data_IF_098983476250
#
_entry.id   IF_098983476250
#
_cell.length_a   1.000
_cell.length_b   1.000
_cell.length_c   1.000
_cell.angle_alpha   90.00
_cell.angle_beta   90.00
_cell.angle_gamma   90.00
#
_symmetry.space_group_name_H-M   'P 1'
#
loop_
_entity.id
_entity.type
_entity.pdbx_description
1 polymer ?
#
# COMPACT_ATOMS: atom_id res chain seq x y z
N UNK A 1 17.45 -12.53 -9.77
CA UNK A 1 17.06 -10.87 -9.95
C UNK A 1 18.15 -9.85 -9.76
N UNK A 2 19.22 -10.07 -8.73
CA UNK A 2 19.75 -8.89 -8.29
C UNK A 2 21.25 -9.05 -8.87
N UNK A 3 21.96 -9.84 -9.17
CA UNK A 3 23.56 -9.65 -9.98
C UNK A 3 23.21 -9.43 -10.96
N UNK A 4 22.29 -9.35 -11.76
CA UNK A 4 22.07 -8.29 -13.21
C UNK A 4 21.94 -6.51 -12.45
N UNK A 5 20.81 -6.93 -12.10
CA UNK A 5 21.00 -5.21 -11.22
C UNK A 5 22.25 -4.41 -10.35
N UNK A 6 23.14 -5.78 -9.60
CA UNK A 6 24.14 -4.73 -8.91
C UNK A 6 25.39 -4.76 -9.71
N UNK A 7 25.48 -5.83 -11.06
CA UNK A 7 26.44 -5.74 -11.85
C UNK A 7 26.16 -4.60 -12.60
N UNK A 8 24.59 -4.57 -13.14
CA UNK A 8 24.10 -2.97 -14.09
C UNK A 8 24.98 -1.76 -12.66
N UNK A 9 24.42 -1.62 -11.82
CA UNK A 9 24.79 -0.14 -11.16
C UNK A 9 26.34 -0.34 -10.70
N UNK A 10 27.16 -1.64 -10.87
CA UNK A 10 28.68 -1.23 -10.49
C UNK A 10 29.18 -1.11 -11.72
N UNK A 11 29.12 -1.88 -13.05
CA UNK A 11 29.15 -2.12 -13.87
C UNK A 11 29.42 -0.54 -14.91
N UNK A 12 27.94 0.17 -14.41
CA UNK A 12 28.17 1.65 -15.16
C UNK A 12 28.79 2.66 -14.48
N UNK A 13 29.24 2.08 -12.64
CA UNK A 13 29.84 3.30 -11.52
C UNK A 13 31.10 3.45 -12.53
N UNK A 14 32.05 2.84 -12.92
CA UNK A 14 33.48 2.74 -13.49
C UNK A 14 33.41 3.10 -14.90
N UNK A 15 32.27 2.26 -16.03
CA UNK A 15 32.12 3.70 -17.26
C UNK A 15 31.88 4.99 -17.00
N UNK A 16 31.29 5.08 -16.23
CA UNK A 16 30.96 6.63 -15.72
C UNK A 16 31.76 7.82 -15.13
N UNK A 17 32.49 6.96 -14.22
CA UNK A 17 33.79 7.48 -13.47
C UNK A 17 35.09 7.53 -14.36
N UNK A 18 35.01 6.78 -15.46
CA UNK A 18 35.70 6.35 -16.56
C UNK A 18 35.46 7.75 -17.61
N UNK A 19 34.73 8.24 -17.47
CA UNK A 19 33.73 9.43 -18.45
C UNK A 19 34.15 10.72 -18.43
N UNK A 20 33.68 10.52 -16.60
CA UNK A 20 33.96 12.12 -16.05
C UNK A 20 35.13 12.61 -15.95
N UNK A 21 35.99 11.48 -16.27
CA UNK A 21 37.79 12.10 -16.51
C UNK A 21 37.64 12.05 -17.34
N UNK A 22 37.29 11.81 -18.76
CA UNK A 22 37.76 12.01 -19.94
C UNK A 22 36.77 13.12 -20.41
N UNK A 23 36.31 13.89 -19.77
CA UNK A 23 35.70 15.26 -20.65
C UNK A 23 36.84 16.46 -20.05
N UNK A 24 37.47 16.52 -19.18
CA UNK A 24 38.41 17.79 -18.94
C UNK A 24 39.61 17.40 -20.10
N UNK A 25 40.27 16.50 -20.75
CA UNK A 25 41.28 16.22 -21.73
C UNK A 25 40.35 16.14 -22.79
N UNK A 26 39.63 16.19 -23.38
CA UNK A 26 38.62 16.28 -24.46
C UNK A 26 38.46 17.88 -25.11
N UNK A 27 37.90 18.31 -23.52
CA UNK A 27 37.99 20.01 -23.64
C UNK A 27 38.99 20.65 -24.33
N UNK A 28 40.40 20.01 -23.67
CA UNK A 28 41.83 20.83 -23.81
C UNK A 28 42.24 20.44 -25.38
N UNK A 29 42.06 18.75 -25.83
CA UNK A 29 42.37 18.89 -26.69
C UNK A 29 41.39 19.70 -27.67
N UNK A 30 40.43 19.86 -28.12
CA UNK A 30 39.55 20.83 -29.12
C UNK A 30 39.77 22.44 -28.94
N UNK A 31 40.50 22.99 -27.74
CA UNK A 31 41.32 24.10 -27.57
C UNK A 31 42.38 23.97 -28.14
N UNK A 32 43.10 23.00 -28.16
CA UNK A 32 44.68 23.37 -28.78
C UNK A 32 44.72 22.87 -29.98
N UNK A 33 43.51 22.24 -30.91
CA UNK A 33 43.25 22.14 -32.19
C UNK A 33 43.30 23.44 -32.83
N UNK A 34 42.26 24.42 -32.64
CA UNK A 34 41.78 25.65 -32.43
C UNK A 34 43.18 26.24 -32.89
N UNK A 35 43.78 26.81 -31.58
CA UNK A 35 45.15 27.57 -31.72
C UNK A 35 46.11 26.70 -32.08
N UNK A 36 46.36 25.58 -32.90
CA UNK A 36 47.16 24.77 -33.83
C UNK A 36 46.85 25.27 -35.18
N UNK A 37 45.57 25.69 -35.41
CA UNK A 37 44.88 26.18 -36.97
C UNK A 37 45.03 27.52 -37.32
N UNK A 38 44.67 27.99 -35.68
CA UNK A 38 44.99 29.73 -35.97
C UNK A 38 46.74 29.71 -36.32
N UNK A 39 48.28 29.45 -35.36
CA UNK A 39 49.33 29.20 -35.62
C UNK A 39 49.51 28.75 -36.97
N UNK A 40 48.92 27.88 -37.63
CA UNK A 40 49.06 27.02 -38.98
C UNK A 40 49.36 28.03 -40.25
N UNK A 41 47.94 28.68 -39.62
CA UNK A 41 46.88 29.96 -40.62
C UNK A 41 47.96 31.48 -40.67
N UNK A 42 48.85 31.44 -39.69
CA UNK A 42 49.62 32.76 -39.16
C UNK A 42 50.44 32.17 -40.43
N UNK A 43 50.87 31.51 -40.07
CA UNK A 43 52.42 31.11 -40.44
C UNK A 43 52.65 30.99 -42.28
N UNK A 44 51.35 30.13 -42.53
CA UNK A 44 51.13 30.85 -43.97
C UNK A 44 51.01 32.28 -44.71
N UNK A 45 50.60 32.92 -44.01
CA UNK A 45 50.30 34.24 -44.44
C UNK A 45 51.75 34.96 -44.65
N UNK A 46 52.59 34.84 -43.06
CA UNK A 46 53.91 35.46 -43.14
C UNK A 46 54.83 34.14 -44.34
N UNK A 47 54.92 32.98 -44.18
CA UNK A 47 55.63 33.06 -46.02
C UNK A 47 54.70 33.41 -47.27
N UNK A 48 53.88 34.22 -47.20
CA UNK A 48 53.31 34.72 -48.42
C UNK A 48 52.34 33.77 -49.04
N UNK A 49 52.05 32.66 -49.05
CA UNK A 49 51.10 31.18 -49.27
C UNK A 49 49.52 32.02 -49.08
N UNK A 50 49.48 32.65 -48.43
CA UNK A 50 47.63 32.98 -48.15
C UNK A 50 47.66 34.45 -48.20
N UNK A 51 46.50 34.48 -48.12
CA UNK A 51 46.41 36.24 -48.11
C UNK A 51 45.28 36.21 -47.16
N UNK A 52 45.60 37.76 -46.50
CA UNK A 52 45.08 37.57 -44.85
C UNK A 52 43.53 37.89 -44.72
N UNK A 53 43.22 38.05 -45.82
CA UNK A 53 41.56 38.16 -46.47
C UNK A 53 40.73 36.54 -45.83
N UNK A 54 41.75 35.65 -46.31
CA UNK A 54 41.47 34.00 -46.05
C UNK A 54 41.57 33.47 -44.20
N UNK A 55 42.20 34.27 -43.32
CA UNK A 55 42.45 33.65 -41.74
C UNK A 55 41.23 33.73 -41.46
N UNK A 56 40.45 34.79 -41.79
CA UNK A 56 39.37 34.96 -41.06
C UNK A 56 38.24 33.53 -41.00
N UNK A 57 38.05 33.22 -42.78
CA UNK A 57 36.81 32.18 -42.53
C UNK A 57 37.66 31.12 -42.15
N UNK A 58 39.06 31.12 -41.92
CA UNK A 58 39.46 29.91 -41.42
C UNK A 58 39.83 29.52 -39.93
N UNK A 59 39.47 30.55 -39.26
CA UNK A 59 39.36 31.19 -37.78
C UNK A 59 37.94 30.56 -37.19
N UNK A 60 37.56 31.28 -38.59
CA UNK A 60 35.62 31.29 -37.85
C UNK A 60 35.19 29.98 -37.70
N UNK A 61 35.38 28.88 -39.19
CA UNK A 61 35.30 27.50 -39.14
C UNK A 61 35.91 26.52 -38.70
N UNK A 62 37.25 26.82 -37.63
CA UNK A 62 37.54 26.25 -36.65
C UNK A 62 36.86 26.43 -35.82
N UNK A 63 36.68 27.82 -35.05
CA UNK A 63 35.94 27.76 -34.36
C UNK A 63 34.29 27.29 -34.10
N UNK A 64 33.69 27.52 -35.30
CA UNK A 64 32.61 26.64 -35.40
C UNK A 64 32.36 25.01 -35.35
N UNK A 65 33.88 24.65 -35.81
CA UNK A 65 33.88 23.01 -35.88
C UNK A 65 34.27 22.64 -34.09
N UNK A 66 34.85 23.54 -33.14
CA UNK A 66 34.89 22.81 -31.98
C UNK A 66 33.80 23.33 -30.99
N UNK A 67 33.01 24.37 -31.54
CA UNK A 67 31.35 24.28 -30.80
C UNK A 67 30.88 23.28 -31.37
N UNK A 68 30.40 22.77 -32.34
CA UNK A 68 29.71 21.42 -32.45
C UNK A 68 30.30 20.26 -32.25
N UNK A 69 31.61 19.98 -32.03
CA UNK A 69 32.79 18.92 -31.42
C UNK A 69 32.10 19.01 -29.71
N UNK A 70 32.06 20.44 -29.18
CA UNK A 70 31.37 20.30 -27.62
C UNK A 70 29.38 20.25 -27.52
N UNK A 71 29.31 20.72 -28.31
CA UNK A 71 27.64 20.48 -28.42
C UNK A 71 27.49 18.95 -28.25
N UNK A 72 28.23 18.19 -29.50
CA UNK A 72 27.66 16.93 -28.98
C UNK A 72 28.09 16.12 -28.03
N UNK A 73 29.40 16.41 -27.45
CA UNK A 73 29.53 16.26 -26.02
C UNK A 73 28.81 16.55 -24.70
N UNK A 74 27.84 17.49 -24.65
CA UNK A 74 26.67 17.84 -24.01
C UNK A 74 25.87 16.84 -24.19
N UNK A 75 25.18 16.70 -25.64
CA UNK A 75 24.11 16.23 -25.93
C UNK A 75 24.34 14.40 -25.81
N UNK A 76 25.65 13.72 -26.05
CA UNK A 76 26.02 12.51 -25.40
C UNK A 76 25.91 12.50 -23.95
N UNK A 77 26.04 13.53 -22.79
CA UNK A 77 26.14 13.23 -21.99
C UNK A 77 24.72 13.27 -21.18
N UNK A 78 24.28 14.02 -22.09
CA UNK A 78 22.62 14.40 -21.27
C UNK A 78 21.65 12.82 -21.89
N UNK A 79 22.12 12.32 -23.10
CA UNK A 79 21.51 10.77 -23.44
C UNK A 79 21.79 10.33 -22.15
N UNK A 80 22.93 9.76 -22.26
CA UNK A 80 23.76 8.81 -20.87
C UNK A 80 22.95 9.43 -19.53
N UNK A 81 22.90 10.96 -19.14
CA UNK A 81 22.32 10.84 -17.56
C UNK A 81 20.87 10.66 -17.66
N UNK A 82 20.07 10.42 -19.25
CA UNK A 82 18.60 10.10 -19.00
C UNK A 82 18.64 8.58 -18.88
N UNK A 83 19.54 7.69 -19.59
CA UNK A 83 19.39 6.31 -19.90
C UNK A 83 19.16 6.01 -18.40
N UNK A 84 19.86 5.98 -17.31
CA UNK A 84 19.21 5.20 -16.39
C UNK A 84 17.85 4.83 -15.82
N UNK A 85 17.20 6.17 -15.97
CA UNK A 85 16.25 6.28 -15.62
C UNK A 85 14.69 6.09 -16.88
N UNK A 86 14.97 6.20 -17.93
CA UNK A 86 14.86 5.61 -18.96
C UNK A 86 14.27 4.07 -19.05
N UNK A 87 15.83 3.43 -18.47
CA UNK A 87 15.66 1.61 -17.82
C UNK A 87 15.07 1.78 -17.03
N UNK A 88 14.76 2.01 -15.76
CA UNK A 88 14.46 2.16 -14.72
C UNK A 88 12.61 2.53 -14.68
N UNK A 89 12.39 3.63 -15.69
CA UNK A 89 10.60 3.44 -16.21
C UNK A 89 10.69 2.66 -17.40
N UNK A 90 11.07 1.95 -18.25
CA UNK A 90 10.62 0.71 -18.85
C UNK A 90 10.33 -0.69 -18.05
N UNK A 91 11.39 -0.20 -17.02
CA UNK A 91 11.21 -2.21 -16.39
C UNK A 91 9.94 -1.38 -15.16
N UNK A 92 9.64 -0.33 -14.82
CA UNK A 92 8.45 0.27 -14.31
C UNK A 92 7.00 -0.32 -15.05
N UNK A 93 7.08 -0.21 -16.24
CA UNK A 93 6.33 -0.22 -17.03
C UNK A 93 6.04 -1.14 -17.45
N UNK A 94 6.92 -2.51 -17.72
CA UNK A 94 6.46 -3.89 -17.67
C UNK A 94 6.66 -4.28 -17.04
N UNK A 95 6.38 -3.96 -15.54
CA UNK A 95 6.17 -4.88 -14.58
C UNK A 95 4.22 -5.58 -14.87
N UNK A 96 4.42 -7.02 -14.85
CA UNK A 96 2.91 -7.11 -15.00
C UNK A 96 2.17 -7.45 -13.81
N UNK A 97 0.75 -7.11 -13.84
CA UNK A 97 -0.28 -6.92 -13.45
C UNK A 97 0.05 -8.73 -12.40
N UNK A 98 0.11 -8.85 -10.95
CA UNK A 98 0.10 -9.55 -10.10
C UNK A 98 -1.82 -10.15 -10.37
N UNK A 99 -2.70 -9.64 -10.85
CA UNK A 99 -3.94 -9.72 -10.89
C UNK A 99 -4.33 -10.12 -12.22
N UNK A 100 -4.57 -10.70 -12.36
CA UNK A 100 -5.52 -11.11 -14.09
C UNK A 100 -7.02 -11.55 -13.64
N UNK A 101 -7.61 -10.61 -13.94
CA UNK A 101 -9.22 -10.92 -14.15
C UNK A 101 -9.35 -11.85 -14.94
N UNK A 102 -10.25 -12.70 -14.97
CA UNK A 102 -11.03 -13.87 -15.65
C UNK A 102 -11.92 -13.15 -16.39
N UNK A 103 -11.78 -13.35 -17.80
CA UNK A 103 -12.43 -12.44 -18.88
C UNK A 103 -13.92 -12.40 -18.89
N UNK A 104 -14.30 -13.57 -17.60
CA UNK A 104 -15.74 -13.55 -17.22
C UNK A 104 -15.84 -13.10 -16.14
N UNK A 105 -15.04 -12.80 -15.29
CA UNK A 105 -15.45 -12.20 -13.70
C UNK A 105 -16.85 -11.94 -13.38
N UNK A 106 -17.65 -12.58 -12.58
CA UNK A 106 -19.20 -12.10 -12.24
C UNK A 106 -18.63 -10.73 -11.23
N UNK A 107 -19.96 -10.01 -12.00
CA UNK A 107 -20.11 -9.28 -10.90
C UNK A 107 -21.08 -9.27 -9.74
N UNK A 108 -21.14 -8.92 -8.49
CA UNK A 108 -21.07 -8.84 -7.31
C UNK A 108 -22.82 -8.08 -7.27
N UNK A 109 -23.49 -8.32 -6.92
CA UNK A 109 -24.83 -8.11 -6.71
C UNK A 109 -24.87 -7.38 -4.88
N UNK A 110 -25.25 -6.42 -4.81
CA UNK A 110 -24.81 -5.06 -2.99
C UNK A 110 -25.65 -5.83 -2.67
N UNK A 111 -25.90 -7.04 -2.40
CA UNK A 111 -26.61 -8.53 -1.76
C UNK A 111 -25.88 -8.35 -0.37
N UNK A 112 -26.86 -9.35 0.73
CA UNK A 112 -25.75 -9.59 1.67
C UNK A 112 -24.85 -10.90 1.39
N UNK A 113 -23.52 -10.32 2.33
CA UNK A 113 -22.40 -11.88 1.86
C UNK A 113 -22.83 -12.45 3.12
N UNK A 114 -22.32 -13.63 2.02
CA UNK A 114 -21.64 -14.49 2.94
C UNK A 114 -20.24 -14.97 2.51
N UNK A 115 -19.32 -15.52 3.56
CA UNK A 115 -18.14 -15.85 3.38
C UNK A 115 -17.93 -17.22 4.04
N UNK A 116 -16.81 -17.69 3.20
CA UNK A 116 -16.68 -19.10 3.47
C UNK A 116 -15.15 -19.48 3.30
N UNK A 117 -14.22 -19.75 4.30
CA UNK A 117 -12.73 -20.34 3.92
C UNK A 117 -12.64 -21.86 3.60
N UNK A 118 -12.24 -22.14 2.94
CA UNK A 118 -12.18 -23.57 2.17
C UNK A 118 -10.79 -24.05 2.77
N UNK A 119 -9.97 -24.77 3.36
CA UNK A 119 -8.91 -25.22 3.77
C UNK A 119 -7.65 -24.42 3.29
N UNK A 120 -7.93 -22.44 3.92
CA UNK A 120 -7.16 -21.96 3.32
C UNK A 120 -5.91 -22.01 3.84
N UNK A 121 -4.77 -21.92 2.67
CA UNK A 121 -3.58 -21.94 2.88
C UNK A 121 -2.26 -20.89 2.52
N UNK A 122 -1.45 -20.21 2.81
CA UNK A 122 -0.83 -18.77 1.99
C UNK A 122 0.54 -19.18 2.79
N UNK A 123 1.58 -18.87 1.78
CA UNK A 123 3.12 -18.75 1.43
C UNK A 123 3.27 -17.44 1.29
N UNK A 124 4.41 -17.02 2.09
CA UNK A 124 5.25 -15.94 1.35
C UNK A 124 6.51 -15.63 0.61
N UNK A 125 6.69 -15.54 -1.05
CA UNK A 125 8.12 -15.64 -1.33
C UNK A 125 8.94 -14.69 -0.63
N UNK A 126 9.75 -15.39 0.36
CA UNK A 126 11.47 -15.24 0.97
C UNK A 126 12.08 -14.78 -0.54
N UNK A 127 12.09 -13.62 -0.24
CA UNK A 127 13.07 -12.85 -1.49
C UNK A 127 13.99 -12.38 -0.92
N UNK A 128 15.44 -12.75 -1.01
CA UNK A 128 16.26 -12.00 -0.64
C UNK A 128 17.52 -11.86 -1.97
N UNK A 129 17.92 -10.75 -2.39
CA UNK A 129 18.38 -10.49 -3.69
C UNK A 129 18.02 -10.41 -4.68
N UNK A 130 16.60 -10.05 -4.93
CA UNK A 130 15.73 -10.92 -6.23
C UNK A 130 15.56 -12.08 -6.16
N UNK A 131 16.38 -13.48 -5.49
CA UNK A 131 16.14 -14.57 -5.69
C UNK A 131 15.42 -14.86 -4.39
N UNK A 132 14.47 -15.72 -4.49
CA UNK A 132 13.44 -16.44 -4.14
C UNK A 132 14.18 -17.49 -3.18
N UNK A 133 14.51 -17.52 -1.81
CA UNK A 133 15.46 -18.54 -0.95
C UNK A 133 14.27 -20.07 -1.16
N UNK A 134 12.88 -19.37 -0.44
CA UNK A 134 12.12 -20.52 0.45
C UNK A 134 11.01 -19.86 0.41
N UNK A 135 9.80 -20.47 0.26
CA UNK A 135 8.31 -19.48 0.99
C UNK A 135 8.19 -20.06 1.71
N UNK A 136 7.51 -19.04 2.68
CA UNK A 136 7.71 -19.01 4.17
C UNK A 136 6.00 -19.28 4.42
N UNK A 137 5.33 -20.61 5.03
CA UNK A 137 4.07 -20.40 5.06
C UNK A 137 3.57 -19.53 6.41
N UNK A 138 2.73 -18.90 6.40
CA UNK A 138 1.98 -18.55 7.21
C UNK A 138 0.80 -18.71 7.20
N UNK A 139 -0.33 -19.46 6.49
CA UNK A 139 -1.50 -20.27 6.73
C UNK A 139 -1.47 -21.47 6.60
N UNK A 140 -2.18 -22.06 7.37
CA UNK A 140 -2.34 -23.40 7.19
C UNK A 140 -3.73 -23.87 7.98
N UNK A 141 -4.76 -24.56 6.64
CA UNK A 141 -5.85 -25.59 6.62
C UNK A 141 -6.76 -24.54 7.58
N UNK A 142 -7.19 -23.13 7.02
CA UNK A 142 -8.05 -22.07 7.75
C UNK A 142 -9.41 -23.05 7.30
N UNK A 143 -10.32 -23.36 7.88
CA UNK A 143 -11.86 -23.71 7.81
C UNK A 143 -13.07 -23.21 8.40
N UNK A 144 -13.41 -21.96 8.08
CA UNK A 144 -14.82 -21.39 8.49
C UNK A 144 -15.43 -20.80 8.07
N UNK A 145 -17.24 -20.17 8.25
CA UNK A 145 -18.04 -19.94 7.89
C UNK A 145 -18.57 -18.50 8.73
N UNK A 146 -18.23 -17.17 7.89
CA UNK A 146 -19.03 -16.00 8.19
C UNK A 146 -20.31 -15.83 7.31
N UNK A 147 -21.67 -15.85 8.91
CA UNK A 147 -22.62 -15.89 7.69
C UNK A 147 -23.07 -14.45 8.11
N UNK A 148 -24.27 -13.85 6.99
CA UNK A 148 -24.76 -12.24 6.78
C UNK A 148 -25.05 -11.86 7.98
N UNK A 149 -25.02 -10.70 8.32
CA UNK A 149 -24.88 -9.81 9.71
C UNK A 149 -23.88 -10.58 10.72
N UNK A 150 -23.00 -11.60 10.37
CA UNK A 150 -22.25 -12.21 11.58
C UNK A 150 -21.00 -11.68 11.90
N UNK A 151 -20.44 -11.17 13.22
CA UNK A 151 -19.51 -10.42 13.49
C UNK A 151 -18.47 -11.22 14.21
N UNK A 152 -17.39 -11.86 13.41
CA UNK A 152 -16.62 -12.62 13.88
C UNK A 152 -14.79 -12.03 14.44
N UNK A 153 -14.69 -12.50 15.46
CA UNK A 153 -13.60 -12.58 16.08
C UNK A 153 -12.46 -13.54 15.85
N UNK A 154 -11.17 -12.58 15.12
CA UNK A 154 -9.93 -13.20 14.55
C UNK A 154 -9.03 -13.07 15.68
N UNK A 155 -8.83 -14.33 16.27
CA UNK A 155 -7.57 -14.08 18.25
C UNK A 155 -6.93 -15.32 17.99
N UNK A 156 -5.55 -14.40 18.04
CA UNK A 156 -4.18 -15.06 17.85
C UNK A 156 -2.79 -14.75 18.29
N UNK A 157 -2.27 -15.11 18.37
CA UNK A 157 -0.62 -14.30 19.23
C UNK A 157 -0.40 -13.36 17.85
N UNK A 158 0.74 -12.37 18.36
CA UNK A 158 1.65 -12.06 17.17
C UNK A 158 1.89 -13.18 16.02
N UNK A 159 2.00 -13.24 14.92
CA UNK A 159 2.65 -13.91 13.82
C UNK A 159 1.76 -15.09 13.74
N UNK A 160 0.50 -15.14 14.05
CA UNK A 160 -0.47 -16.17 13.74
C UNK A 160 -0.99 -16.07 12.34
N UNK A 161 -0.97 -14.68 12.06
CA UNK A 161 -0.96 -14.51 10.26
C UNK A 161 -2.58 -13.95 9.76
N UNK A 162 -3.18 -13.22 11.08
CA UNK A 162 -4.41 -12.51 11.15
C UNK A 162 -4.22 -11.59 10.33
N UNK A 163 -3.00 -10.64 10.04
CA UNK A 163 -3.16 -9.55 8.81
C UNK A 163 -2.86 -10.29 7.48
N UNK A 164 -2.59 -11.56 7.18
CA UNK A 164 -2.60 -11.91 6.08
C UNK A 164 -3.93 -12.52 5.46
N UNK A 165 -4.87 -12.77 6.81
CA UNK A 165 -6.56 -13.13 6.20
C UNK A 165 -6.88 -11.98 5.93
N UNK A 166 -6.43 -10.71 6.73
CA UNK A 166 -7.10 -9.44 6.09
C UNK A 166 -6.58 -8.88 4.65
N UNK A 167 -5.58 -9.22 4.17
CA UNK A 167 -5.13 -9.32 2.80
C UNK A 167 -5.70 -10.03 1.38
N UNK A 168 -5.86 -11.41 2.46
CA UNK A 168 -6.47 -12.59 1.15
C UNK A 168 -7.73 -12.15 1.14
N UNK A 169 -8.46 -11.83 2.06
CA UNK A 169 -10.40 -11.58 1.57
C UNK A 169 -10.05 -9.86 1.48
N UNK A 170 -9.29 -9.19 1.04
CA UNK A 170 -9.25 -7.82 0.28
C UNK A 170 -8.64 -8.55 -1.22
N UNK A 171 -8.42 -9.43 -1.42
CA UNK A 171 -8.05 -9.93 -2.76
C UNK A 171 -6.45 -8.70 -2.86
N UNK A 172 -5.77 -9.02 -1.98
CA UNK A 172 -4.09 -7.87 -2.09
C UNK A 172 -3.63 -9.12 -2.41
N UNK A 173 -4.03 -10.64 -2.16
CA UNK A 173 -2.89 -11.77 -3.00
C UNK A 173 -4.32 -12.47 -2.95
N UNK A 174 -3.87 -13.80 -3.83
CA UNK A 174 -4.70 -14.56 -3.60
C UNK A 174 -4.24 -16.34 -2.52
N UNK A 175 -4.75 -16.89 -2.10
CA UNK A 175 -4.08 -18.14 -1.87
C UNK A 175 -3.05 -19.05 -2.63
N UNK A 176 -2.44 -19.33 -1.56
CA UNK A 176 -1.36 -20.47 -2.11
C UNK A 176 -2.40 -21.86 -2.14
N UNK A 177 -2.79 -22.39 -1.49
CA UNK A 177 -4.04 -23.28 -1.19
C UNK A 177 -5.27 -22.81 -0.90
N UNK A 178 -6.18 -24.01 -0.87
CA UNK A 178 -7.56 -23.67 -0.67
C UNK A 178 -8.39 -22.45 -1.50
N UNK A 179 -9.35 -21.43 -0.94
CA UNK A 179 -10.37 -20.82 -1.98
C UNK A 179 -11.06 -19.80 -0.65
N UNK A 180 -10.89 -18.84 -0.91
CA UNK A 180 -12.20 -18.02 -0.44
C UNK A 180 -13.35 -18.00 -1.33
N UNK A 181 -14.55 -18.25 -0.42
CA UNK A 181 -16.31 -18.23 -1.65
C UNK A 181 -16.40 -17.14 -0.82
N UNK A 182 -17.07 -16.67 -1.96
CA UNK A 182 -17.99 -15.20 -1.25
C UNK A 182 -19.72 -15.57 -2.26
N UNK A 183 -20.48 -15.83 -1.25
CA UNK A 183 -21.86 -16.49 -1.85
C UNK A 183 -22.13 -17.98 -2.70
N UNK A 184 -20.94 -18.79 -2.03
CA UNK A 184 -20.38 -20.27 -3.08
C UNK A 184 -19.22 -19.63 -3.94
N UNK A 185 -19.25 -18.99 -4.43
CA UNK A 185 -18.39 -18.13 -5.81
C UNK A 185 -16.83 -18.11 -5.26
N UNK A 186 -15.53 -18.36 -6.22
CA UNK A 186 -14.43 -18.62 -5.43
C UNK A 186 -14.29 -16.96 -5.78
N UNK A 187 -13.32 -16.49 -4.97
CA UNK A 187 -13.20 -14.70 -5.10
C UNK A 187 -12.20 -14.55 -6.04
N UNK A 188 -11.32 -15.27 -6.39
CA UNK A 188 -10.94 -15.34 -7.75
C UNK A 188 -11.42 -15.01 -9.31
N UNK A 189 -12.82 -15.33 -9.36
CA UNK A 189 -13.78 -15.47 -10.41
C UNK A 189 -14.73 -14.45 -10.25
N UNK A 190 -14.66 -13.29 -9.35
CA UNK A 190 -15.09 -12.16 -8.89
C UNK A 190 -14.98 -11.23 -9.35
N UNK A 191 -15.17 -9.81 -10.02
CA UNK A 191 -14.75 -8.96 -10.20
C UNK A 191 -14.03 -8.19 -9.22
N UNK A 192 -13.08 -7.40 -9.20
CA UNK A 192 -12.00 -6.94 -8.06
C UNK A 192 -12.85 -5.85 -7.53
N UNK A 193 -13.67 -4.93 -8.57
CA UNK A 193 -13.79 -3.41 -8.60
C UNK A 193 -15.40 -3.63 -7.75
N UNK A 194 -15.83 -4.82 -7.94
CA UNK A 194 -17.64 -5.28 -7.89
C UNK A 194 -17.21 -5.76 -5.93
N UNK A 195 -16.05 -6.78 -5.55
CA UNK A 195 -15.73 -7.08 -4.48
C UNK A 195 -15.50 -5.91 -3.04
N UNK A 196 -14.75 -4.93 -3.96
CA UNK A 196 -13.85 -4.03 -3.28
C UNK A 196 -14.53 -2.85 -3.28
N UNK A 197 -16.35 -2.71 -4.06
CA UNK A 197 -16.77 -1.44 -3.49
C UNK A 197 -17.91 -1.76 -2.27
N UNK A 198 -18.25 -3.10 -1.92
CA UNK A 198 -18.89 -3.35 -0.81
C UNK A 198 -17.96 -3.66 0.67
N UNK A 199 -16.84 -3.48 0.33
CA UNK A 199 -15.78 -4.18 1.45
C UNK A 199 -15.72 -2.96 2.28
N UNK A 200 -16.24 -2.77 3.35
CA UNK A 200 -15.32 -1.63 4.62
C UNK A 200 -13.41 -1.78 5.01
N UNK A 201 -12.90 -1.48 5.10
CA UNK A 201 -11.50 -1.48 5.99
C UNK A 201 -11.48 -0.29 6.76
N UNK A 202 -11.01 -0.70 7.86
CA UNK A 202 -10.52 -0.07 8.75
C UNK A 202 -8.61 -0.52 9.64
N UNK A 203 -8.01 -0.02 8.76
CA UNK A 203 -6.55 -0.76 9.33
C UNK A 203 -6.03 -0.18 10.61
N UNK A 204 -5.08 -0.55 10.95
CA UNK A 204 -4.36 -0.39 12.64
C UNK A 204 -3.75 1.06 12.79
N UNK A 205 -2.80 1.67 11.51
CA UNK A 205 -2.45 2.51 11.17
C UNK A 205 -3.34 3.50 10.29
N UNK A 206 -3.65 4.82 10.75
CA UNK A 206 -4.88 5.66 10.29
C UNK A 206 -3.86 6.66 9.16
N UNK A 207 -4.29 6.92 7.63
CA UNK A 207 -3.99 7.33 7.05
C UNK A 207 -4.64 8.69 6.35
N UNK A 208 -4.47 9.69 6.69
CA UNK A 208 -4.96 11.33 6.09
C UNK A 208 -4.69 11.85 4.94
N UNK A 209 -5.22 11.69 4.23
CA UNK A 209 -4.49 12.55 2.44
C UNK A 209 -4.96 13.99 2.71
N UNK A 210 -3.86 14.63 2.03
CA UNK A 210 -4.16 15.59 1.52
C UNK A 210 -5.63 16.54 1.06
N UNK A 211 -5.83 16.95 1.49
CA UNK A 211 -7.02 17.64 0.91
C UNK A 211 -8.41 18.57 2.55
N UNK A 212 -9.39 18.04 1.82
CA UNK A 212 -10.54 18.56 2.73
C UNK A 212 -10.64 17.38 3.59
N UNK A 213 -11.55 18.12 4.96
CA UNK A 213 -12.39 16.99 5.60
C UNK A 213 -13.28 16.02 4.84
N UNK A 214 -14.05 16.81 4.21
CA UNK A 214 -15.11 15.87 3.02
C UNK A 214 -14.52 15.26 2.45
N UNK A 215 -13.55 15.30 1.75
CA UNK A 215 -12.55 14.27 0.52
C UNK A 215 -12.09 13.32 1.24
N UNK A 216 -11.56 13.04 2.55
CA UNK A 216 -11.23 12.34 3.46
C UNK A 216 -12.40 11.60 4.05
N UNK A 217 -13.69 11.94 4.14
CA UNK A 217 -14.80 11.28 4.74
C UNK A 217 -15.51 10.56 3.29
N UNK A 218 -15.62 10.84 2.20
CA UNK A 218 -16.01 10.60 0.98
C UNK A 218 -14.52 9.95 0.24
N UNK A 219 -13.99 9.51 0.77
CA UNK A 219 -13.08 8.93 0.45
C UNK A 219 -13.14 7.00 0.22
N UNK A 220 -13.19 6.32 -1.18
CA UNK A 220 -13.25 5.22 -1.44
C UNK A 220 -14.47 5.05 -2.37
N UNK A 221 -15.62 6.66 -2.09
CA UNK A 221 -16.71 6.67 -2.45
C UNK A 221 -17.11 6.49 -4.10
N UNK A 222 -17.64 6.02 -5.06
CA UNK A 222 -18.08 6.83 -6.59
C UNK A 222 -18.09 8.07 -6.43
N UNK A 223 -18.18 8.76 -7.80
CA UNK A 223 -18.78 9.61 -8.10
C UNK A 223 -20.60 10.43 -7.91
N UNK A 224 -21.31 8.90 -7.94
CA UNK A 224 -22.91 8.63 -7.84
C UNK A 224 -22.95 8.74 -6.28
N UNK A 225 -22.03 7.74 -5.39
CA UNK A 225 -22.40 7.61 -4.07
C UNK A 225 -22.13 8.88 -3.88
N UNK A 226 -21.26 9.60 -3.85
CA UNK A 226 -20.69 10.74 -3.02
C UNK A 226 -21.67 11.77 -3.35
N UNK A 227 -22.53 12.39 -4.62
CA UNK A 227 -23.74 12.93 -4.52
C UNK A 227 -24.65 12.91 -4.03
N UNK A 228 -25.33 11.49 -3.18
CA UNK A 228 -26.03 11.10 -2.68
C UNK A 228 -25.76 11.55 -1.37
N UNK A 229 -24.81 11.21 -0.62
CA UNK A 229 -24.34 12.01 0.53
C UNK A 229 -24.48 13.51 1.04
N UNK A 230 -25.62 13.43 1.97
CA UNK A 230 -25.82 15.00 2.13
C UNK A 230 -24.65 15.30 3.35
N UNK A 231 -24.23 16.70 3.54
CA UNK A 231 -23.54 17.32 4.73
C UNK A 231 -23.69 16.78 5.96
N UNK A 232 -25.33 16.81 6.22
CA UNK A 232 -25.93 16.17 7.19
C UNK A 232 -25.56 15.13 7.90
N UNK A 233 -25.64 13.56 6.69
CA UNK A 233 -25.36 13.02 7.02
C UNK A 233 -24.37 12.83 7.40
N UNK A 234 -23.04 13.12 7.11
CA UNK A 234 -21.35 13.31 7.45
C UNK A 234 -21.83 13.74 8.79
N UNK A 235 -22.02 14.72 9.07
CA UNK A 235 -21.94 15.73 10.20
C UNK A 235 -22.73 14.59 11.29
N UNK A 236 -23.92 13.47 11.08
CA UNK A 236 -24.31 12.64 12.36
C UNK A 236 -23.24 11.97 12.39
N UNK A 237 -22.89 11.41 11.22
CA UNK A 237 -21.74 10.20 11.13
C UNK A 237 -20.87 10.68 12.35
N UNK A 238 -20.15 11.46 12.01
CA UNK A 238 -19.00 12.34 12.74
C UNK A 238 -19.45 12.47 14.42
N UNK A 239 -20.46 13.22 14.60
CA UNK A 239 -21.14 13.16 16.17
C UNK A 239 -21.17 12.10 16.90
N UNK A 240 -21.62 10.70 15.88
CA UNK A 240 -22.12 9.60 16.41
C UNK A 240 -20.28 9.04 17.07
N UNK A 241 -19.46 8.90 15.97
CA UNK A 241 -18.16 8.74 16.27
C UNK A 241 -17.14 9.63 17.16
N UNK A 242 -18.01 10.84 17.50
CA UNK A 242 -17.23 11.69 18.65
C UNK A 242 -15.61 12.05 17.73
N UNK A 243 -15.83 12.52 16.27
CA UNK A 243 -15.50 13.29 15.93
C UNK A 243 -15.71 14.40 15.73
N UNK A 244 -14.71 15.36 16.88
CA UNK A 244 -15.12 16.93 16.86
C UNK A 244 -13.67 17.63 17.27
N UNK A 245 -13.58 18.54 16.18
CA UNK A 245 -12.64 19.44 16.04
C UNK A 245 -12.42 20.46 16.56
N UNK A 246 -14.26 21.02 17.15
CA UNK A 246 -14.00 22.35 17.65
C UNK A 246 -13.74 23.14 16.99
N UNK A 247 -13.19 24.47 17.38
CA UNK A 247 -12.68 25.82 16.93
C UNK A 247 -11.26 25.47 16.10
N UNK A 248 -10.88 23.93 15.61
CA UNK A 248 -10.22 23.67 14.83
C UNK A 248 -10.56 24.02 13.32
N UNK A 249 -11.84 24.02 12.99
CA UNK A 249 -12.75 23.68 12.28
C UNK A 249 -12.78 24.83 11.40
N UNK A 250 -11.71 25.65 10.83
CA UNK A 250 -12.16 27.09 10.03
C UNK A 250 -13.48 27.39 9.16
N UNK A 251 -13.55 26.00 8.76
CA UNK A 251 -14.26 26.02 7.17
C UNK A 251 -15.44 24.89 7.41
N UNK A 252 -15.50 24.76 8.58
CA UNK A 252 -16.15 23.02 8.87
C UNK A 252 -15.72 21.70 7.85
N UNK A 253 -16.49 21.18 7.36
CA UNK A 253 -16.36 20.00 6.23
C UNK A 253 -15.45 20.08 4.80
N UNK A 254 -14.99 21.34 4.55
CA UNK A 254 -13.95 21.90 3.88
C UNK A 254 -12.98 22.34 4.73
N UNK A 255 -12.08 22.17 6.07
CA UNK A 255 -11.22 22.78 6.63
C UNK A 255 -10.20 21.69 5.83
N UNK A 256 -9.26 22.27 5.16
CA UNK A 256 -7.79 21.36 5.22
C UNK A 256 -7.44 20.89 5.84
N UNK A 257 -6.88 19.33 5.52
CA UNK A 257 -6.07 18.41 6.51
C UNK A 257 -4.91 18.06 5.84
N UNK A 258 -4.08 17.43 6.41
CA UNK A 258 -2.96 16.67 5.97
C UNK A 258 -1.46 17.79 6.22
N UNK A 259 -0.41 17.78 5.52
CA UNK A 259 1.25 18.13 5.56
C UNK A 259 0.75 19.76 5.43
N UNK A 260 0.24 20.41 4.70
CA UNK A 260 -0.37 21.49 4.58
C UNK A 260 -1.72 22.00 4.98
N UNK A 261 -2.29 21.19 5.69
CA UNK A 261 -3.71 21.84 7.02
C UNK A 261 -3.46 21.45 7.53
N UNK A 262 -4.86 21.47 9.05
CA UNK A 262 -5.05 20.95 10.20
C UNK A 262 -4.25 19.93 10.45
N UNK A 263 -3.10 19.77 11.35
CA UNK A 263 -2.48 18.37 11.81
C UNK A 263 -3.59 17.99 12.78
N UNK A 264 -3.55 16.60 12.58
CA UNK A 264 -4.26 15.73 13.16
C UNK A 264 -3.69 14.56 14.45
N UNK A 265 -3.73 14.30 15.30
CA UNK A 265 -3.61 13.29 16.31
C UNK A 265 -3.58 11.85 15.62
N UNK A 266 -3.07 10.67 15.65
CA UNK A 266 -2.90 9.73 15.58
C UNK A 266 -4.16 9.21 15.68
N UNK A 267 -4.69 9.54 16.77
CA UNK A 267 -6.84 9.46 17.28
C UNK A 267 -7.69 9.92 16.65
N UNK A 268 -7.58 11.22 15.89
CA UNK A 268 -8.15 11.98 15.37
C UNK A 268 -8.15 11.53 14.24
N UNK A 269 -6.99 10.86 13.00
CA UNK A 269 -7.07 10.12 11.96
C UNK A 269 -7.64 9.18 12.00
N UNK A 270 -7.79 8.27 13.32
CA UNK A 270 -8.18 7.18 13.42
C UNK A 270 -9.60 7.36 13.33
N UNK A 271 -10.41 8.37 14.32
CA UNK A 271 -11.39 8.23 14.30
C UNK A 271 -12.48 9.03 12.80
N UNK A 272 -11.61 9.79 11.98
CA UNK A 272 -11.68 10.47 10.72
C UNK A 272 -12.06 8.89 9.51
N UNK A 273 -10.86 7.78 9.63
CA UNK A 273 -10.71 6.93 8.90
C UNK A 273 -11.98 5.82 9.44
N UNK A 274 -12.60 5.76 10.35
CA UNK A 274 -13.61 5.01 10.96
C UNK A 274 -14.53 5.58 10.26
N UNK A 275 -15.09 6.74 10.09
CA UNK A 275 -16.32 7.67 9.90
C UNK A 275 -16.05 7.62 8.12
N UNK A 276 -15.10 7.39 7.32
CA UNK A 276 -14.90 7.21 5.94
C UNK A 276 -15.69 5.65 5.54
N UNK A 277 -15.20 5.17 6.57
CA UNK A 277 -14.99 3.46 6.31
C UNK A 277 -16.95 3.08 6.24
N UNK A 278 -17.03 3.77 7.53
CA UNK A 278 -18.73 3.62 8.03
C UNK A 278 -19.68 3.84 6.66
N UNK A 279 -19.20 5.82 6.30
CA UNK A 279 -19.57 6.26 5.35
C UNK A 279 -20.10 5.70 3.75
N UNK A 280 -18.98 4.60 3.82
CA UNK A 280 -19.04 4.07 2.45
C UNK A 280 -20.48 2.58 2.26
N UNK A 281 -21.29 2.36 3.49
CA UNK A 281 -22.30 1.74 3.72
C UNK A 281 -21.87 0.51 3.76
N UNK A 282 -20.89 -0.49 3.77
CA UNK A 282 -20.37 -2.00 3.51
C UNK A 282 -20.88 -2.73 3.76
N UNK A 283 -20.91 -4.13 2.78
CA UNK A 283 -21.86 -5.16 3.54
C UNK A 283 -20.72 -5.71 3.88
N UNK A 284 -19.42 -5.75 4.19
CA UNK A 284 -18.38 -6.69 4.67
C UNK A 284 -17.61 -5.74 5.40
N UNK A 285 -17.22 -5.58 6.67
CA UNK A 285 -16.34 -4.67 7.21
C UNK A 285 -15.06 -5.88 7.64
N UNK A 286 -14.25 -4.99 7.48
CA UNK A 286 -12.85 -5.71 7.95
C UNK A 286 -12.39 -4.80 8.86
N UNK A 287 -11.73 -5.10 10.23
CA UNK A 287 -11.77 -4.08 11.24
C UNK A 287 -10.26 -4.71 11.90
N UNK A 288 -9.50 -4.09 11.82
CA UNK A 288 -7.52 -4.65 12.01
C UNK A 288 -7.47 -3.67 13.02
N UNK A 289 -7.27 -4.02 14.50
CA UNK A 289 -7.16 -2.93 15.70
C UNK A 289 -7.18 -1.56 15.54
N UNK A 290 -8.65 -1.43 15.07
CA UNK A 290 -8.94 0.25 15.11
C UNK A 290 -9.06 0.97 15.91
N UNK A 291 -9.19 0.65 17.31
CA UNK A 291 -9.65 1.67 18.31
C UNK A 291 -7.71 1.48 19.37
N UNK A 292 -6.42 0.93 18.86
CA UNK A 292 -5.82 1.12 19.74
C UNK A 292 -5.02 2.24 20.02
N UNK A 293 -4.87 3.37 19.23
CA UNK A 293 -4.33 4.55 19.32
C UNK A 293 -5.22 5.51 19.89
N UNK A 294 -6.24 5.52 20.69
CA UNK A 294 -7.06 6.02 21.85
C UNK A 294 -7.13 5.90 22.65
N UNK A 295 -7.25 7.23 23.22
CA UNK A 295 -7.27 7.43 25.07
C UNK A 295 -8.74 6.28 25.09
N UNK A 296 -8.79 5.86 26.66
CA UNK A 296 -9.63 4.73 27.04
C UNK A 296 -10.94 5.24 26.88
N UNK A 297 -11.40 6.74 27.32
CA UNK A 297 -12.49 7.55 27.16
C UNK A 297 -13.25 7.28 25.75
N UNK A 298 -12.58 8.32 24.91
CA UNK A 298 -12.86 8.02 23.41
C UNK A 298 -13.07 6.68 22.58
N UNK A 299 -12.35 5.50 23.22
CA UNK A 299 -12.29 4.38 22.95
C UNK A 299 -13.42 3.61 22.80
N UNK A 300 -14.19 3.60 24.18
CA UNK A 300 -15.48 3.21 24.41
C UNK A 300 -16.59 3.63 23.28
N UNK A 301 -16.31 5.10 23.42
CA UNK A 301 -17.18 5.97 22.78
C UNK A 301 -17.45 5.51 21.15
N UNK A 302 -16.31 5.38 20.64
CA UNK A 302 -16.20 5.01 19.21
C UNK A 302 -16.33 3.78 19.43
N UNK A 303 -15.89 2.85 20.03
CA UNK A 303 -16.41 1.11 19.60
C UNK A 303 -17.80 0.81 19.86
N UNK A 304 -18.34 1.90 20.61
CA UNK A 304 -20.66 1.66 20.77
C UNK A 304 -20.72 2.11 19.40
N UNK A 305 -20.16 3.12 18.83
CA UNK A 305 -20.66 3.59 17.61
C UNK A 305 -20.21 2.67 16.64
N UNK A 306 -19.58 2.29 16.48
CA UNK A 306 -19.23 1.29 15.55
C UNK A 306 -20.27 -0.35 15.83
N UNK A 307 -20.36 -0.60 16.83
CA UNK A 307 -21.04 -1.97 16.95
C UNK A 307 -22.69 -1.00 16.52
N UNK A 308 -23.01 0.13 16.85
CA UNK A 308 -24.65 0.53 16.59
C UNK A 308 -24.75 0.93 15.21
N UNK A 309 -23.83 1.31 14.08
CA UNK A 309 -23.67 1.27 12.89
C UNK A 309 -23.83 0.01 12.26
N UNK A 310 -22.49 -1.10 12.74
CA UNK A 310 -22.55 -2.35 12.13
C UNK A 310 -24.29 -3.20 12.94
N UNK A 311 -24.55 -2.90 13.45
CA UNK A 311 -26.36 -3.39 14.06
C UNK A 311 -27.23 -2.71 12.68
N UNK A 312 -27.23 -1.38 12.68
CA UNK A 312 -28.13 -0.81 11.79
C UNK A 312 -28.27 -0.78 10.29
N UNK A 313 -27.12 -1.33 9.76
CA UNK A 313 -26.74 -1.92 8.47
C UNK A 313 -26.58 -3.35 8.13
N UNK A 314 -27.27 -4.36 9.01
CA UNK A 314 -26.75 -5.72 8.97
C UNK A 314 -25.66 -6.06 8.19
N UNK A 315 -24.71 -5.19 8.56
CA UNK A 315 -23.14 -5.66 8.27
C UNK A 315 -22.14 -6.68 9.38
N UNK A 316 -21.81 -7.29 8.16
CA UNK A 316 -21.35 -8.61 8.31
C UNK A 316 -19.92 -8.29 8.80
N UNK A 317 -19.32 -8.51 9.59
CA UNK A 317 -17.89 -8.15 9.97
C UNK A 317 -16.56 -9.08 10.24
N UNK A 318 -15.90 -9.04 10.21
CA UNK A 318 -14.32 -9.95 10.74
C UNK A 318 -13.26 -8.69 11.35
N UNK A 319 -13.24 -9.41 12.84
CA UNK A 319 -12.68 -8.12 13.77
C UNK A 319 -11.18 -8.69 14.13
N UNK A 320 -10.12 -7.90 13.97
CA UNK A 320 -9.03 -8.81 14.47
C UNK A 320 -8.33 -7.98 15.62
N UNK A 321 -8.84 -8.15 16.99
CA UNK A 321 -8.73 -7.79 17.83
C UNK A 321 -7.62 -7.93 18.68
N UNK A 322 -6.71 -7.66 19.44
CA UNK A 322 -5.71 -7.82 20.72
C UNK A 322 -6.41 -7.60 22.06
N UNK A 323 -7.69 -6.96 21.66
CA UNK A 323 -8.63 -6.46 22.87
C UNK A 323 -9.87 -7.24 23.41
N UNK A 324 -10.03 -7.81 24.55
CA UNK A 324 -11.51 -8.53 24.64
C UNK A 324 -12.55 -7.75 24.73
N UNK A 325 -12.31 -5.94 24.97
CA UNK A 325 -13.16 -4.96 24.74
C UNK A 325 -13.92 -5.09 23.64
N UNK A 326 -13.07 -5.27 22.90
CA UNK A 326 -13.60 -5.02 21.44
C UNK A 326 -14.28 -6.19 20.96
N UNK A 327 -14.33 -7.68 21.06
CA UNK A 327 -14.25 -8.99 20.78
C UNK A 327 -15.58 -9.75 21.47
N UNK A 328 -16.27 -8.93 22.95
CA UNK A 328 -17.14 -9.12 23.62
C UNK A 328 -18.51 -8.91 22.77
N UNK A 329 -18.64 -8.20 21.75
CA UNK A 329 -19.76 -8.21 20.79
C UNK A 329 -19.95 -8.75 19.56
N UNK A 330 -18.87 -9.70 19.61
CA UNK A 330 -19.08 -10.38 18.08
C UNK A 330 -19.73 -11.67 18.28
N UNK A 331 -20.24 -12.63 17.42
CA UNK A 331 -21.17 -13.88 17.45
C UNK A 331 -20.48 -15.37 17.01
N UNK A 332 -19.17 -14.67 16.69
CA UNK A 332 -18.41 -16.08 16.64
C UNK A 332 -16.62 -15.58 16.51
N UNK A 333 -16.38 -16.57 17.32
CA UNK A 333 -14.82 -16.45 18.07
C UNK A 333 -14.01 -17.56 17.26
N UNK A 334 -12.66 -16.84 16.49
CA UNK A 334 -11.97 -18.28 15.40
C UNK A 334 -10.66 -17.85 16.50
N UNK A 335 -10.29 -18.80 17.23
CA UNK A 335 -8.97 -18.53 17.62
C UNK A 335 -7.65 -19.66 17.05
N UNK A 336 -6.76 -18.53 16.70
CA UNK A 336 -5.71 -19.12 15.84
C UNK A 336 -4.25 -19.55 16.64
N UNK A 337 -3.95 -20.00 16.06
CA UNK A 337 -2.26 -20.93 16.74
C UNK A 337 -1.23 -20.32 15.71
N UNK A 338 -0.10 -19.73 16.44
CA UNK A 338 0.89 -19.93 15.69
C UNK A 338 1.41 -20.60 14.33
N UNK A 339 2.19 -20.38 13.20
CA UNK A 339 2.48 -21.62 12.54
C UNK A 339 3.63 -22.39 12.93
N UNK A 340 4.36 -21.87 14.03
CA UNK A 340 5.62 -22.93 14.31
C UNK A 340 5.00 -23.82 15.21
N UNK A 341 3.79 -23.65 15.86
CA UNK A 341 3.45 -24.78 17.07
C UNK A 341 2.82 -25.69 16.07
N UNK A 342 2.46 -26.10 14.85
CA UNK A 342 1.64 -26.64 14.46
C UNK A 342 2.37 -28.22 13.72
N UNK A 343 1.49 -29.40 14.21
CA UNK A 343 2.03 -30.70 13.09
C UNK A 343 1.71 -30.42 11.73
N UNK A 344 2.68 -31.11 10.88
CA UNK A 344 2.08 -31.47 9.14
C UNK A 344 0.64 -31.85 8.96
N UNK A 345 -0.22 -30.76 8.36
CA UNK A 345 -1.55 -31.21 8.12
C UNK A 345 -2.48 -30.57 8.83
N UNK A 346 -2.14 -30.23 10.27
CA UNK A 346 -3.12 -29.53 11.10
C UNK A 346 -3.53 -28.04 10.88
N UNK A 347 -4.67 -28.20 11.00
CA UNK A 347 -5.25 -26.98 10.80
C UNK A 347 -4.78 -25.90 11.99
N UNK A 348 -4.50 -24.31 11.79
CA UNK A 348 -4.11 -23.31 12.51
C UNK A 348 -5.35 -22.51 13.70
N UNK A 349 -6.46 -23.38 12.93
CA UNK A 349 -7.80 -23.08 14.50
C UNK A 349 -7.61 -24.02 15.32
N UNK A 350 -7.41 -23.36 16.65
CA UNK A 350 -6.93 -23.97 17.49
C UNK A 350 -9.01 -24.11 18.30
N UNK A 351 -9.64 -22.87 18.11
CA UNK A 351 -10.93 -23.15 18.46
C UNK A 351 -11.68 -22.17 17.69
N UNK A 352 -13.09 -23.09 17.39
CA UNK A 352 -13.91 -22.00 16.61
C UNK A 352 -15.40 -22.13 17.75
N UNK A 353 -16.18 -20.62 18.54
CA UNK A 353 -17.10 -20.87 18.80
C UNK A 353 -17.52 -19.94 18.96
N UNK A 354 -18.82 -19.75 19.50
CA UNK A 354 -20.07 -18.62 19.66
C UNK A 354 -20.12 -17.80 21.01
N UNK A 355 -19.72 -18.55 21.92
CA UNK A 355 -19.80 -17.79 23.00
C UNK A 355 -18.67 -17.91 23.80
N UNK A 356 -18.44 -16.48 23.74
CA UNK A 356 -16.62 -16.15 24.63
C UNK A 356 -16.94 -17.34 25.75
N UNK A 357 -17.65 -17.35 26.68
CA UNK A 357 -17.27 -18.16 27.98
C UNK A 357 -16.61 -19.99 27.58
N UNK A 358 -17.27 -20.31 26.65
CA UNK A 358 -17.16 -21.89 26.45
C UNK A 358 -15.38 -21.76 25.53
N UNK A 359 -15.12 -20.12 24.57
CA UNK A 359 -13.95 -20.24 24.17
C UNK A 359 -12.63 -19.86 25.65
N UNK A 360 -13.07 -19.23 26.30
CA UNK A 360 -11.92 -19.09 27.48
C UNK A 360 -11.99 -20.36 28.37
N UNK A 361 -12.70 -21.48 28.43
CA UNK A 361 -12.52 -22.63 28.98
C UNK A 361 -11.63 -23.44 28.05
N UNK A 362 -12.06 -23.26 26.79
CA UNK A 362 -11.65 -24.64 26.09
C UNK A 362 -10.08 -23.83 24.76
N UNK A 363 -9.77 -22.98 24.98
CA UNK A 363 -8.95 -22.37 24.42
C UNK A 363 -8.15 -21.63 25.19
N UNK A 364 -6.91 -22.50 25.20
CA UNK A 364 -5.60 -22.14 26.35
C UNK A 364 -5.07 -20.42 25.46
N UNK A 365 -4.80 -20.62 24.31
CA UNK A 365 -4.03 -19.76 23.63
C UNK A 365 -4.95 -18.40 23.96
N UNK A 366 -6.48 -18.63 24.05
CA UNK A 366 -7.29 -17.26 24.30
C UNK A 366 -7.06 -16.69 25.99
N UNK A 367 -6.87 -17.67 26.70
CA UNK A 367 -6.96 -17.77 28.07
C UNK A 367 -5.51 -16.83 28.52
N UNK A 368 -4.78 -17.46 27.83
CA UNK A 368 -3.24 -16.93 27.94
C UNK A 368 -3.18 -15.07 27.50
N UNK A 369 -4.11 -14.72 26.41
CA UNK A 369 -4.60 -13.42 25.51
C UNK A 369 -4.70 -12.78 27.13
N UNK A 370 -6.09 -13.46 27.25
CA UNK A 370 -6.91 -12.33 28.31
C UNK A 370 -6.31 -12.08 29.50
N UNK A 371 -5.43 -13.18 30.34
CA UNK A 371 -4.69 -12.67 31.10
C UNK A 371 -3.33 -11.76 30.98
N UNK A 372 -3.22 -11.81 29.87
CA UNK A 372 -2.10 -10.73 29.92
C UNK A 372 -2.64 -9.54 29.57
N UNK A 373 -3.98 -9.02 29.03
CA UNK A 373 -4.92 -7.88 29.67
C UNK A 373 -5.21 -8.10 30.78
N UNK A 374 -5.19 -8.59 32.06
CA UNK A 374 -5.46 -8.63 33.22
C UNK A 374 -6.99 -8.69 33.46
N UNK A 375 -7.74 -9.47 32.45
CA UNK A 375 -8.60 -10.10 32.53
C UNK A 375 -8.87 -11.35 33.02
N UNK A 376 -9.28 -11.38 34.46
CA UNK A 376 -9.76 -12.48 35.18
C UNK A 376 -11.30 -12.88 35.37
N UNK A 377 -11.86 -13.41 34.58
CA UNK A 377 -13.01 -14.27 34.38
C UNK A 377 -13.28 -15.33 35.53
N UNK A 378 -13.74 -14.85 36.58
CA UNK A 378 -13.87 -16.41 37.49
C UNK A 378 -14.89 -17.28 36.56
N UNK A 379 -13.88 -18.38 36.90
CA UNK A 379 -13.97 -19.33 36.62
C UNK A 379 -15.54 -20.38 36.92
#
# INVERSE_FOLDING_TARGET
MDQEHAVALNGNREVWLTYIRGTIPRSLLAGCSVTLVGLYAGWCVWNKTMTVSNLIPILTWAGMASQQMRFLARTEREINWCTPSLKSLRHALGLQSQFTETAQAEELDDACVEIEFKDLGHCYDHKRNGQTISPVTVLSGLSFKIKPGQKVACIGPSGAGKSTITRLIQRYMDPTKGSILINGHDLRDISLRSWRRIIGYIPQQSKVFEGTLRDNLLYGLSAQQRAVISDEEILRTMSLLRVDFGSRLTHGLYTRVGRNGMKLSGGEAQRIMICAAILKRPKFMIIDEATSSLDAENQAAVQSGIDQLLTHHETSAIIIAHRLSTIKRCDLFVVLKPIDSLSPGESQIEYIGSNLEDVFKNSPIFNRLAELEGVRMSA
#
